data_IF_616340306569
#
_entry.id   IF_616340306569
#
_cell.length_a   1.000
_cell.length_b   1.000
_cell.length_c   1.000
_cell.angle_alpha   90.00
_cell.angle_beta   90.00
_cell.angle_gamma   90.00
#
_symmetry.space_group_name_H-M   'P 1'
#
loop_
_entity.id
_entity.type
_entity.pdbx_description
1 polymer ?
#
# COMPACT_ATOMS: atom_id res chain seq x y z
N UNK A 1 -24.41 30.53 16.52
CA UNK A 1 -24.22 29.66 15.49
C UNK A 1 -24.16 29.51 13.78
N UNK A 2 -22.86 29.56 13.22
CA UNK A 2 -22.59 29.48 11.68
C UNK A 2 -22.24 28.35 11.53
N UNK A 3 -23.58 27.48 10.73
CA UNK A 3 -23.24 26.29 9.83
C UNK A 3 -23.76 27.07 8.44
N UNK A 4 -21.93 27.33 8.36
CA UNK A 4 -21.41 27.35 6.53
C UNK A 4 -21.46 25.91 6.12
N UNK A 5 -21.94 25.30 5.76
CA UNK A 5 -22.11 24.04 4.51
C UNK A 5 -22.41 22.80 5.39
N UNK A 6 -23.05 22.77 6.08
CA UNK A 6 -23.87 21.58 6.65
C UNK A 6 -22.67 20.62 6.88
N UNK A 7 -21.73 20.70 6.69
CA UNK A 7 -20.05 19.31 6.81
C UNK A 7 -19.70 20.01 8.06
N UNK A 8 -19.80 18.78 9.25
CA UNK A 8 -19.02 19.19 10.54
C UNK A 8 -17.62 18.88 9.70
N UNK A 9 -16.67 19.91 10.13
CA UNK A 9 -15.34 19.20 9.95
C UNK A 9 -14.67 18.49 11.05
N UNK A 10 -14.99 17.99 11.89
CA UNK A 10 -14.64 17.06 12.54
C UNK A 10 -15.21 15.89 11.89
N UNK A 11 -16.06 15.39 11.02
CA UNK A 11 -16.13 14.30 10.76
C UNK A 11 -15.45 14.03 9.19
N UNK A 12 -14.88 15.20 8.64
CA UNK A 12 -13.65 15.03 7.44
C UNK A 12 -12.50 14.04 8.11
N UNK A 13 -12.55 12.87 7.47
CA UNK A 13 -11.30 12.33 7.27
C UNK A 13 -10.59 12.63 6.26
N UNK A 14 -9.08 12.81 6.88
CA UNK A 14 -8.23 12.94 5.62
C UNK A 14 -8.02 11.97 4.70
N UNK A 15 -9.00 10.65 4.65
CA UNK A 15 -9.20 9.78 3.46
C UNK A 15 -10.32 10.10 2.51
N UNK A 16 -10.57 11.50 2.87
CA UNK A 16 -11.84 11.68 1.95
C UNK A 16 -11.16 12.56 0.80
N UNK A 17 -9.89 12.88 1.13
CA UNK A 17 -9.13 13.58 0.01
C UNK A 17 -8.71 12.67 -1.02
N UNK A 18 -8.37 11.41 -0.53
CA UNK A 18 -8.21 10.91 -1.87
C UNK A 18 -8.80 10.46 -3.06
N UNK A 19 -8.74 11.11 -4.29
CA UNK A 19 -9.46 11.14 -5.30
C UNK A 19 -10.12 9.94 -5.96
N UNK A 20 -9.24 9.48 -5.77
CA UNK A 20 -9.67 7.43 -6.41
C UNK A 20 -10.61 6.58 -5.45
N UNK A 21 -11.82 6.16 -6.22
CA UNK A 21 -12.77 5.81 -5.06
C UNK A 21 -12.30 4.43 -4.66
N UNK A 22 -11.68 3.75 -5.50
CA UNK A 22 -11.10 2.66 -4.59
C UNK A 22 -10.26 2.37 -3.82
N UNK A 23 -9.57 2.74 -3.79
CA UNK A 23 -8.08 3.41 -2.93
C UNK A 23 -8.91 4.36 -1.89
N UNK A 24 -9.66 5.32 -1.91
CA UNK A 24 -10.19 5.54 -0.63
C UNK A 24 -11.31 4.94 -0.03
N UNK A 25 -12.22 4.03 -0.94
CA UNK A 25 -13.23 2.71 0.00
C UNK A 25 -12.17 1.93 0.77
N UNK A 26 -11.06 1.50 0.38
CA UNK A 26 -9.95 0.37 0.95
C UNK A 26 -9.20 1.23 2.63
N UNK A 27 -8.93 2.75 2.22
CA UNK A 27 -8.18 3.24 3.44
C UNK A 27 -9.27 3.88 4.39
N UNK A 28 -10.95 4.01 4.08
CA UNK A 28 -11.85 4.54 4.59
C UNK A 28 -12.45 3.21 5.81
N UNK A 29 -12.29 2.24 4.93
CA UNK A 29 -12.96 1.32 5.46
C UNK A 29 -11.74 0.70 7.14
N UNK A 30 -10.16 0.53 6.40
CA UNK A 30 -9.46 0.55 7.32
C UNK A 30 -9.45 1.74 8.29
N UNK A 31 -9.85 3.05 8.10
CA UNK A 31 -10.02 4.06 9.21
C UNK A 31 -11.17 3.34 10.35
N UNK A 32 -12.36 3.21 9.71
CA UNK A 32 -13.47 2.75 10.02
C UNK A 32 -12.87 1.23 11.56
N UNK A 33 -12.72 0.60 10.92
CA UNK A 33 -12.01 -0.69 11.55
C UNK A 33 -10.80 -0.80 12.75
N UNK A 34 -10.30 0.87 12.53
CA UNK A 34 -9.57 1.82 14.00
C UNK A 34 -10.56 1.93 14.61
N UNK A 35 -11.40 2.97 14.39
CA UNK A 35 -12.32 3.10 15.34
C UNK A 35 -12.89 2.03 16.09
N UNK A 36 -13.60 0.81 15.30
CA UNK A 36 -14.01 -0.33 16.28
C UNK A 36 -12.73 -1.35 16.43
N UNK A 37 -11.85 -0.60 16.82
CA UNK A 37 -10.61 -1.57 17.30
C UNK A 37 -10.46 -3.21 16.65
N UNK A 38 -10.61 -3.11 15.68
CA UNK A 38 -10.73 -4.11 14.17
C UNK A 38 -8.90 -3.73 13.49
N UNK A 39 -8.03 -3.94 14.59
CA UNK A 39 -6.45 -3.96 13.69
C UNK A 39 -6.07 -4.75 12.20
N UNK A 40 -6.93 -6.19 12.46
CA UNK A 40 -6.38 -7.19 11.64
C UNK A 40 -7.39 -6.85 10.18
N UNK A 41 -8.19 -6.49 10.04
CA UNK A 41 -9.10 -5.90 9.03
C UNK A 41 -8.60 -4.71 8.73
N UNK A 42 -8.47 -3.99 9.51
CA UNK A 42 -7.71 -2.69 8.87
C UNK A 42 -6.07 -2.45 8.47
N UNK A 43 -5.30 -3.49 8.93
CA UNK A 43 -3.95 -4.09 8.51
C UNK A 43 -4.50 -4.64 6.94
N UNK A 44 -5.69 -5.31 6.30
CA UNK A 44 -6.15 -6.58 5.00
C UNK A 44 -6.03 -4.89 4.33
N UNK A 45 -7.31 -4.12 4.50
CA UNK A 45 -7.73 -3.24 4.32
C UNK A 45 -6.34 -1.99 3.02
N UNK A 46 -5.48 -1.62 4.38
CA UNK A 46 -4.35 -0.84 3.61
C UNK A 46 -3.44 -1.40 3.39
N UNK A 47 -3.44 -2.64 3.31
CA UNK A 47 -2.49 -3.98 2.19
C UNK A 47 -3.07 -3.81 0.86
N UNK A 48 -4.60 -3.94 0.98
CA UNK A 48 -5.16 -3.80 -0.60
C UNK A 48 -4.99 -2.30 -1.06
N UNK A 49 -5.18 -1.59 -0.22
CA UNK A 49 -5.07 0.26 -0.65
C UNK A 49 -3.78 0.25 -1.29
N UNK A 50 -2.37 -0.18 -0.45
CA UNK A 50 -0.75 0.16 -0.88
C UNK A 50 -1.00 -0.94 -2.03
N UNK A 51 -1.27 -2.09 -2.33
CA UNK A 51 -1.04 -3.00 -3.60
C UNK A 51 -1.86 -1.74 -4.81
N UNK A 52 -3.10 -1.10 -4.66
CA UNK A 52 -3.82 -0.37 -5.36
C UNK A 52 -2.81 0.56 -6.01
N UNK A 53 -2.17 1.68 -5.02
CA UNK A 53 -1.65 3.05 -5.05
C UNK A 53 -0.24 2.65 -5.87
N UNK A 54 0.62 1.32 -5.60
CA UNK A 54 1.79 0.76 -6.38
C UNK A 54 1.43 0.57 -7.70
N UNK A 55 0.10 0.24 -7.44
CA UNK A 55 -0.11 -0.43 -9.62
C UNK A 55 0.03 1.11 -10.08
N UNK A 56 -1.32 2.25 -9.79
CA UNK A 56 -1.00 3.07 -10.34
C UNK A 56 0.71 3.82 -10.59
N UNK A 57 1.37 3.34 -9.51
CA UNK A 57 2.96 4.04 -9.75
C UNK A 57 3.13 3.05 -10.58
N UNK A 58 3.11 1.93 -11.07
CA UNK A 58 4.12 1.27 -12.31
C UNK A 58 3.95 2.04 -13.63
N UNK A 59 3.54 3.37 -13.80
CA UNK A 59 3.51 3.81 -15.01
C UNK A 59 4.65 4.55 -15.21
N UNK A 60 5.62 4.96 -13.69
CA UNK A 60 6.51 5.39 -13.72
C UNK A 60 7.83 4.88 -13.64
N UNK A 61 7.94 4.08 -13.49
CA UNK A 61 9.02 2.79 -13.02
C UNK A 61 8.38 1.65 -13.63
N UNK A 62 8.63 1.13 -14.40
CA UNK A 62 8.49 -0.38 -14.92
C UNK A 62 9.04 -1.43 -14.54
N UNK A 63 8.66 -2.92 -14.35
CA UNK A 63 8.54 -4.11 -13.70
C UNK A 63 9.59 -4.74 -14.71
N UNK A 64 10.39 -5.48 -13.72
CA UNK A 64 11.40 -6.18 -14.73
C UNK A 64 11.00 -7.86 -14.12
N UNK A 65 10.62 -8.66 -14.75
CA UNK A 65 10.44 -9.97 -14.70
C UNK A 65 11.10 -10.89 -15.13
N UNK A 66 11.80 -11.35 -14.02
CA UNK A 66 13.08 -12.21 -13.86
C UNK A 66 12.54 -13.88 -13.92
N UNK A 67 11.44 -14.17 -13.34
CA UNK A 67 10.59 -15.03 -13.33
C UNK A 67 11.04 -16.19 -14.16
N UNK A 68 11.23 -17.51 -13.56
CA UNK A 68 11.76 -18.36 -14.49
C UNK A 68 13.01 -18.95 -14.83
N UNK A 69 14.03 -17.79 -14.87
CA UNK A 69 15.13 -18.07 -15.29
C UNK A 69 15.89 -18.49 -15.04
N UNK A 70 16.04 -18.88 -13.16
CA UNK A 70 16.63 -19.62 -12.95
C UNK A 70 16.35 -21.24 -13.66
N UNK A 71 14.78 -21.71 -13.45
CA UNK A 71 14.83 -22.18 -14.47
C UNK A 71 15.17 -22.82 -15.25
N UNK A 72 15.15 -21.92 -16.33
CA UNK A 72 15.94 -21.99 -17.61
C UNK A 72 16.78 -22.05 -17.87
N UNK A 73 17.88 -21.53 -16.42
CA UNK A 73 19.55 -21.69 -17.17
C UNK A 73 20.11 -22.78 -16.12
N UNK A 74 18.92 -23.87 -15.42
CA UNK A 74 19.37 -24.57 -14.58
C UNK A 74 19.81 -24.40 -12.96
N UNK A 75 19.60 -23.10 -12.50
CA UNK A 75 20.43 -22.40 -11.29
C UNK A 75 19.16 -22.56 -10.36
N UNK A 76 18.65 -23.48 -9.99
CA UNK A 76 17.53 -23.69 -8.97
C UNK A 76 17.92 -23.72 -7.49
N UNK A 77 19.14 -23.77 -7.26
CA UNK A 77 19.91 -23.71 -6.32
C UNK A 77 20.04 -22.63 -5.67
N UNK A 78 20.87 -21.80 -6.01
CA UNK A 78 21.41 -20.35 -5.95
C UNK A 78 20.06 -19.32 -6.56
N UNK A 79 19.42 -19.93 -7.42
CA UNK A 79 18.52 -18.72 -7.21
C UNK A 79 18.54 -17.32 -8.11
N UNK A 80 20.14 -16.70 -8.50
CA UNK A 80 20.31 -15.36 -8.79
C UNK A 80 19.12 -14.68 -9.24
N UNK A 81 18.59 -15.08 -10.22
CA UNK A 81 17.62 -14.28 -11.04
C UNK A 81 15.94 -14.11 -10.04
N UNK A 82 15.52 -14.98 -9.39
CA UNK A 82 15.20 -14.82 -8.37
C UNK A 82 15.22 -13.66 -7.00
N UNK A 83 16.87 -13.53 -6.59
CA UNK A 83 17.23 -12.93 -5.66
C UNK A 83 17.28 -11.19 -6.52
N UNK A 84 17.84 -11.24 -7.74
CA UNK A 84 17.91 -9.88 -8.00
C UNK A 84 16.73 -9.48 -8.61
N UNK A 85 15.90 -10.17 -8.88
CA UNK A 85 14.19 -10.11 -9.36
C UNK A 85 13.61 -9.42 -7.72
N UNK A 86 13.75 -10.15 -6.52
CA UNK A 86 13.33 -8.86 -5.25
C UNK A 86 13.81 -7.78 -5.03
N UNK A 87 15.55 -7.68 -5.43
CA UNK A 87 15.93 -6.81 -5.15
C UNK A 87 15.65 -5.00 -5.91
N UNK A 88 15.64 -6.18 -7.36
CA UNK A 88 15.23 -4.76 -7.97
C UNK A 88 13.47 -4.50 -7.68
N UNK A 89 12.94 -5.06 -7.34
CA UNK A 89 10.89 -4.80 -7.22
C UNK A 89 11.41 -3.63 -5.71
N UNK A 90 12.14 -4.20 -4.76
CA UNK A 90 12.86 -3.26 -3.65
C UNK A 90 13.13 -2.18 -3.81
N UNK A 91 13.93 -2.09 -4.55
CA UNK A 91 14.95 -0.90 -5.06
C UNK A 91 13.58 -0.18 -5.98
N UNK A 92 13.15 -0.63 -6.73
CA UNK A 92 11.87 -0.19 -7.58
C UNK A 92 10.57 0.52 -6.53
N UNK A 93 10.29 -0.01 -5.83
CA UNK A 93 9.53 0.79 -4.61
C UNK A 93 9.98 1.50 -3.88
N UNK A 94 11.11 1.49 -3.77
CA UNK A 94 11.66 2.67 -2.74
C UNK A 94 11.73 3.97 -3.37
N UNK A 95 12.33 3.94 -4.95
CA UNK A 95 12.68 5.35 -6.27
C UNK A 95 11.24 5.61 -5.98
N UNK A 96 10.29 4.99 -6.34
CA UNK A 96 8.92 5.60 -6.02
C UNK A 96 8.71 6.15 -5.11
N UNK A 97 8.64 5.29 -3.97
CA UNK A 97 8.51 6.56 -2.24
C UNK A 97 8.85 7.65 -2.75
N UNK A 98 10.54 7.40 -3.18
CA UNK A 98 11.23 8.48 -3.12
C UNK A 98 10.67 9.67 -3.67
N UNK A 99 10.53 9.47 -5.27
CA UNK A 99 10.28 10.19 -6.17
C UNK A 99 8.91 11.30 -5.64
N UNK A 100 7.72 10.79 -4.85
CA UNK A 100 6.59 11.53 -4.05
C UNK A 100 6.84 12.07 -2.46
N UNK A 101 8.65 12.56 -2.75
CA UNK A 101 8.51 12.62 -1.25
C UNK A 101 8.32 12.47 0.44
N UNK A 102 8.45 10.98 0.30
CA UNK A 102 8.02 10.25 1.62
C UNK A 102 9.63 9.85 2.64
N UNK A 103 9.64 9.77 3.18
CA UNK A 103 10.80 9.37 3.73
C UNK A 103 10.78 8.01 3.61
N UNK A 104 12.01 7.21 3.20
CA UNK A 104 12.24 5.84 3.26
C UNK A 104 12.15 4.52 4.63
N UNK A 105 12.88 5.95 5.38
CA UNK A 105 12.49 5.34 6.76
C UNK A 105 10.81 5.04 7.21
N UNK A 106 10.20 6.27 6.62
CA UNK A 106 8.52 5.27 6.73
C UNK A 106 7.73 4.31 5.66
N UNK A 107 8.61 4.42 4.45
CA UNK A 107 7.68 3.36 3.56
C UNK A 107 8.49 1.76 4.25
N UNK A 108 9.72 1.99 4.70
CA UNK A 108 10.34 0.15 4.88
C UNK A 108 9.42 0.33 6.56
N UNK A 109 9.04 1.19 6.98
CA UNK A 109 7.99 0.61 8.49
C UNK A 109 6.80 0.06 7.35
N UNK A 110 6.26 0.62 6.58
CA UNK A 110 4.86 0.40 6.11
C UNK A 110 4.75 -1.14 5.66
N UNK A 111 5.70 -1.62 4.99
CA UNK A 111 6.46 -2.53 4.12
C UNK A 111 6.30 -3.83 4.90
N UNK A 112 7.21 -3.27 6.18
CA UNK A 112 7.69 -4.74 6.84
C UNK A 112 5.96 -4.66 7.99
N UNK A 113 5.30 -4.05 8.26
CA UNK A 113 4.29 -4.41 9.27
C UNK A 113 2.97 -4.45 8.50
N UNK A 114 2.35 -3.86 7.61
CA UNK A 114 1.68 -4.75 6.16
C UNK A 114 1.40 -5.71 5.77
N UNK A 115 0.49 -6.62 6.08
CA UNK A 115 0.65 -7.93 5.14
C UNK A 115 1.01 -7.82 3.59
N UNK A 116 0.73 -9.20 2.50
CA UNK A 116 1.56 -9.02 1.47
C UNK A 116 -0.40 -9.07 0.70
N UNK A 117 -0.85 -7.93 0.37
CA UNK A 117 -2.07 -8.21 -0.82
C UNK A 117 -1.62 -8.34 -2.37
N UNK A 118 -2.71 -9.35 -3.13
CA UNK A 118 -2.31 -9.38 -4.24
C UNK A 118 -4.02 -9.85 -4.61
N UNK A 119 -4.34 -8.56 -5.96
CA UNK A 119 -5.66 -9.41 -6.56
C UNK A 119 -5.52 -10.18 -7.73
N UNK A 120 -6.45 -11.19 -7.71
CA UNK A 120 -6.29 -12.44 -8.76
C UNK A 120 -6.81 -11.84 -9.91
N UNK A 121 -6.20 -12.14 -11.10
CA UNK A 121 -6.16 -11.00 -12.27
C UNK A 121 -7.30 -11.99 -12.76
N UNK A 122 -8.09 -12.74 -12.73
CA UNK A 122 -8.74 -13.78 -13.30
C UNK A 122 -9.99 -14.02 -11.74
N UNK A 123 -11.34 -13.22 -11.91
CA UNK A 123 -12.10 -12.72 -10.69
C UNK A 123 -12.25 -11.88 -9.78
N UNK A 124 -11.17 -11.00 -9.61
CA UNK A 124 -10.98 -9.95 -8.90
C UNK A 124 -11.11 -10.11 -7.61
N UNK A 125 -10.94 -11.79 -6.96
CA UNK A 125 -10.73 -11.49 -5.67
C UNK A 125 -9.36 -11.52 -5.21
N UNK A 126 -9.53 -10.58 -3.33
CA UNK A 126 -8.32 -10.67 -2.62
C UNK A 126 -7.84 -11.81 -2.38
N UNK A 127 -6.52 -11.93 -2.07
CA UNK A 127 -5.92 -12.94 -1.35
C UNK A 127 -4.81 -11.70 -0.25
N UNK A 128 -4.75 -11.69 1.02
CA UNK A 128 -3.97 -11.27 2.06
C UNK A 128 -3.39 -12.66 2.68
N UNK A 129 -1.65 -11.95 1.93
CA UNK A 129 -1.06 -12.67 3.68
C UNK A 129 -0.17 -12.65 4.62
N UNK A 130 -0.94 -12.40 5.70
CA UNK A 130 -0.38 -12.10 6.95
C UNK A 130 0.97 -12.45 7.14
N UNK A 131 2.20 -11.99 7.46
CA UNK A 131 3.03 -12.16 8.51
C UNK A 131 3.40 -12.13 9.61
N UNK A 132 2.25 -11.91 10.20
CA UNK A 132 2.36 -11.57 12.02
C UNK A 132 0.80 -11.82 12.02
N UNK A 133 0.90 -12.39 13.94
CA UNK A 133 -0.67 -13.02 13.78
C UNK A 133 -1.33 -11.40 14.72
N UNK A 134 -0.68 -10.01 15.35
CA UNK A 134 -1.32 -9.27 15.88
C UNK A 134 -0.98 -7.98 15.17
N UNK A 135 -1.69 -6.94 14.75
CA UNK A 135 -1.56 -5.50 14.61
C UNK A 135 -1.43 -4.68 15.89
N UNK A 136 -0.90 -3.42 15.90
CA UNK A 136 -0.81 -2.36 16.98
C UNK A 136 -1.39 -1.09 16.61
N UNK A 137 -2.30 -0.73 17.05
CA UNK A 137 -3.32 0.22 16.48
C UNK A 137 -2.13 1.37 15.82
N UNK A 138 -1.51 1.79 16.77
CA UNK A 138 -0.45 2.68 16.44
C UNK A 138 0.51 2.91 15.36
N UNK A 139 0.96 1.28 14.80
CA UNK A 139 1.25 1.23 14.40
C UNK A 139 0.23 1.63 12.43
N UNK A 140 -1.46 0.74 12.56
CA UNK A 140 -1.68 0.81 11.74
C UNK A 140 -2.14 2.25 11.12
N UNK A 141 -2.23 2.98 12.65
CA UNK A 141 -2.67 4.47 12.08
C UNK A 141 -1.79 5.07 11.25
N UNK A 142 0.07 5.33 11.85
CA UNK A 142 1.21 5.61 11.14
C UNK A 142 0.80 4.98 9.89
N UNK A 143 0.63 3.83 9.50
CA UNK A 143 0.59 3.28 8.02
C UNK A 143 -0.57 3.63 7.15
N UNK A 144 -1.69 4.12 7.73
CA UNK A 144 -2.90 4.67 6.69
C UNK A 144 -2.33 5.97 7.06
N UNK A 145 -1.80 6.88 7.67
CA UNK A 145 -1.65 8.53 7.48
C UNK A 145 -0.50 8.24 6.47
N UNK A 146 0.43 6.97 6.27
CA UNK A 146 1.79 7.47 5.26
C UNK A 146 1.04 6.92 3.99
N UNK A 147 0.11 6.62 3.93
CA UNK A 147 -0.84 5.75 2.61
C UNK A 147 -1.64 7.32 1.93
N UNK A 148 -2.37 7.78 2.42
CA UNK A 148 -2.87 8.73 2.94
C UNK A 148 -2.23 9.99 2.21
N UNK A 149 -1.06 10.14 2.99
CA UNK A 149 0.02 11.61 2.16
C UNK A 149 0.47 10.75 1.01
N UNK A 150 0.67 10.01 0.80
CA UNK A 150 1.71 9.00 -0.40
C UNK A 150 -0.11 9.49 -1.78
N UNK A 151 -1.06 9.35 -1.53
CA UNK A 151 -1.91 9.71 -2.54
C UNK A 151 -2.27 11.13 -2.89
N UNK A 152 -2.21 11.45 -1.64
CA UNK A 152 -2.33 13.12 -1.93
C UNK A 152 -1.48 13.61 -3.01
N UNK A 153 -0.47 13.07 -2.86
CA UNK A 153 1.16 14.00 -3.53
C UNK A 153 0.93 13.07 -4.78
N UNK A 154 0.29 12.35 -4.73
CA UNK A 154 0.40 11.38 -6.27
C UNK A 154 -0.69 12.02 -7.90
N UNK A 155 -1.72 12.47 -6.60
CA UNK A 155 -2.29 13.15 -7.21
C UNK A 155 -2.34 14.83 -8.11
N UNK A 156 -1.19 15.41 -7.13
CA UNK A 156 -0.82 16.68 -7.63
C UNK A 156 0.38 16.12 -9.14
N UNK A 157 0.40 15.58 -9.50
CA UNK A 157 1.32 14.66 -10.19
C UNK A 157 0.31 14.43 -11.57
N UNK A 158 -0.86 14.00 -11.39
CA UNK A 158 -1.53 13.08 -12.43
C UNK A 158 -2.34 14.28 -13.04
#
# INVERSE_FOLDING_TARGET
>A
MLEHFAVNFDDLSIVDLVADANIREHLRSADGGLQEGNTSGAAEDLAKAKTLIFAKLQKYIPKVNLEGYDRTIGLLREQPFSALGEYLDILRESCLVAMFNLPIKEYGYVRNILPSASRAAFGGEWWVQHRRATYNESEIRRALSCLVNLCIKLEVID
#
